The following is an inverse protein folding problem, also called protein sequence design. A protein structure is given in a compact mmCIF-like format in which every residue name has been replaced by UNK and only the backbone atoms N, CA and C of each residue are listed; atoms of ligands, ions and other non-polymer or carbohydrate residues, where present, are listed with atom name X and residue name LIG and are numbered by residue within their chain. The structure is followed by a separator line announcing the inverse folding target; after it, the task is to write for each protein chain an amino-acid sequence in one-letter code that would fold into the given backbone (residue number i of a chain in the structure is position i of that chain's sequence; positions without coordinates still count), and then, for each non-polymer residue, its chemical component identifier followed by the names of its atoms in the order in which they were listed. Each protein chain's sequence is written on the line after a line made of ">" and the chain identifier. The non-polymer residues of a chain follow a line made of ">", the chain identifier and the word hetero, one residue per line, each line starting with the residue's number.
data_IF_880516049972
#
_entry.id   IF_880516049972
#
_cell.length_a   1.000
_cell.length_b   1.000
_cell.length_c   1.000
_cell.angle_alpha   90.00
_cell.angle_beta   90.00
_cell.angle_gamma   90.00
#
_symmetry.space_group_name_H-M   'P 1'
#
loop_
_entity.id
_entity.type
_entity.pdbx_description
1 polymer ?
#
# COMPACT_ATOMS: atom_id res chain seq x y z
N UNK A 1 65.75 24.35 33.38
CA UNK A 1 65.03 24.93 32.33
C UNK A 1 63.89 24.28 31.91
N UNK A 2 62.55 24.79 31.56
CA UNK A 2 61.30 24.18 30.81
C UNK A 2 61.60 22.80 29.87
N UNK A 3 61.45 21.76 30.51
CA UNK A 3 60.27 20.90 29.34
C UNK A 3 58.94 21.29 28.80
N UNK A 4 58.87 21.47 27.82
CA UNK A 4 56.99 21.37 27.53
C UNK A 4 56.90 20.17 26.56
N UNK A 5 56.04 19.71 27.34
CA UNK A 5 55.16 18.61 26.95
C UNK A 5 53.99 18.81 25.89
N UNK A 6 53.83 18.92 24.40
CA UNK A 6 52.65 19.43 23.72
C UNK A 6 52.07 18.38 23.84
N UNK A 7 50.47 18.41 24.01
CA UNK A 7 49.76 17.44 23.98
C UNK A 7 49.00 17.80 22.93
N UNK A 8 49.16 15.93 21.76
CA UNK A 8 47.95 16.17 20.85
C UNK A 8 47.00 15.66 21.18
N UNK A 9 46.09 16.17 21.06
CA UNK A 9 44.46 15.32 21.43
C UNK A 9 43.82 14.95 19.77
N UNK A 10 44.04 13.86 19.18
CA UNK A 10 43.31 13.15 18.20
C UNK A 10 41.85 13.26 18.53
N UNK A 11 40.98 14.44 17.74
CA UNK A 11 39.40 13.89 17.85
C UNK A 11 38.75 14.54 16.47
N UNK A 12 37.93 13.02 16.17
CA UNK A 12 37.12 13.31 14.87
C UNK A 12 37.30 13.22 13.35
N UNK A 13 36.68 12.13 12.48
CA UNK A 13 35.51 11.67 12.65
C UNK A 13 34.71 10.59 11.74
N UNK A 14 34.27 9.85 12.07
CA UNK A 14 33.54 8.95 11.22
C UNK A 14 32.69 9.86 10.40
N UNK A 15 32.86 10.39 9.14
CA UNK A 15 31.65 10.35 8.43
C UNK A 15 30.06 9.24 7.97
N UNK A 16 29.70 10.16 8.96
CA UNK A 16 28.05 9.60 8.76
C UNK A 16 27.36 9.73 7.09
N UNK A 17 27.46 9.17 6.18
CA UNK A 17 27.34 9.16 5.22
C UNK A 17 25.93 9.17 5.33
N UNK A 18 25.34 10.59 5.05
CA UNK A 18 24.14 10.83 4.45
C UNK A 18 23.67 10.63 3.43
N UNK A 19 22.37 9.48 3.85
CA UNK A 19 21.26 8.73 2.51
C UNK A 19 21.11 9.79 1.21
N UNK A 20 21.64 9.48 0.37
CA UNK A 20 21.40 10.11 -0.96
C UNK A 20 19.98 10.80 -0.88
N UNK A 21 19.75 11.66 -1.10
CA UNK A 21 18.22 12.04 -1.60
C UNK A 21 18.09 11.96 -3.09
N UNK A 22 18.92 11.31 -3.81
CA UNK A 22 18.62 10.88 -5.12
C UNK A 22 18.07 9.08 -5.32
N UNK A 23 18.24 8.62 -4.53
CA UNK A 23 17.92 7.50 -3.64
C UNK A 23 16.40 7.25 -3.18
N UNK A 24 16.35 8.15 -2.82
CA UNK A 24 14.56 8.79 -2.24
C UNK A 24 13.55 9.20 -3.84
N UNK A 25 14.04 9.93 -4.28
CA UNK A 25 13.94 10.36 -5.48
C UNK A 25 13.48 9.43 -6.68
N UNK A 26 14.16 8.27 -6.76
CA UNK A 26 14.33 7.50 -7.81
C UNK A 26 13.17 6.18 -7.32
N UNK A 27 13.08 6.10 -6.20
CA UNK A 27 12.35 5.24 -5.54
C UNK A 27 10.67 6.26 -5.48
N UNK A 28 10.21 6.98 -5.34
CA UNK A 28 8.77 7.98 -5.94
C UNK A 28 9.01 7.69 -7.03
N UNK A 29 9.50 8.54 -8.04
CA UNK A 29 9.24 8.06 -9.35
C UNK A 29 8.87 6.76 -9.94
N UNK A 30 8.94 5.70 -9.38
CA UNK A 30 8.22 4.08 -9.53
C UNK A 30 7.19 3.92 -8.39
N UNK A 31 6.56 5.13 -7.74
CA UNK A 31 5.85 4.18 -7.01
C UNK A 31 4.69 5.63 -7.10
N UNK A 32 3.99 5.97 -8.09
CA UNK A 32 3.15 6.65 -8.12
C UNK A 32 2.11 6.64 -7.70
N UNK A 33 1.30 5.50 -7.72
CA UNK A 33 0.60 5.10 -6.63
C UNK A 33 -0.14 4.56 -5.20
N UNK A 34 -0.48 4.75 -4.86
CA UNK A 34 -0.82 4.00 -3.03
C UNK A 34 -2.14 3.82 -2.82
N UNK A 35 -2.37 2.58 -2.21
CA UNK A 35 -3.44 2.00 -1.93
C UNK A 35 -3.67 2.34 -0.23
N UNK A 36 -4.41 2.87 0.16
CA UNK A 36 -5.15 2.99 1.61
C UNK A 36 -6.30 2.80 2.08
N UNK A 37 -6.45 2.92 3.52
CA UNK A 37 -7.76 2.80 4.16
C UNK A 37 -8.42 1.32 3.29
N UNK A 38 -7.78 0.31 3.22
CA UNK A 38 -8.28 -1.12 2.86
C UNK A 38 -8.94 -1.76 4.23
N UNK A 39 -10.19 -2.06 3.88
CA UNK A 39 -11.38 -3.07 4.50
C UNK A 39 -11.44 -4.17 3.72
N UNK A 40 -10.95 -5.56 3.88
CA UNK A 40 -11.31 -6.71 3.04
C UNK A 40 -11.84 -7.62 3.72
N UNK A 41 -13.77 -7.77 3.65
CA UNK A 41 -14.56 -8.87 4.39
C UNK A 41 -15.21 -10.23 4.01
N UNK A 42 -15.05 -10.46 4.69
CA UNK A 42 -15.80 -11.99 4.42
C UNK A 42 -17.22 -11.98 4.78
N UNK A 43 -17.83 -11.95 4.04
CA UNK A 43 -19.43 -12.17 4.59
C UNK A 43 -19.56 -13.55 4.83
N UNK A 44 -21.15 -13.36 6.03
CA UNK A 44 -21.55 -14.91 6.26
C UNK A 44 -21.87 -15.45 5.55
N UNK A 45 -23.17 -14.89 4.80
CA UNK A 45 -23.67 -15.02 4.00
C UNK A 45 -23.63 -15.49 2.51
N UNK A 46 -23.97 -16.51 2.17
CA UNK A 46 -23.42 -16.04 0.21
C UNK A 46 -21.34 -16.55 0.33
N UNK A 47 -21.05 -16.54 1.58
CA UNK A 47 -19.52 -16.37 1.74
C UNK A 47 -18.95 -15.25 0.39
N UNK A 48 -19.44 -14.23 0.29
CA UNK A 48 -18.76 -12.78 -0.59
C UNK A 48 -17.87 -12.60 0.40
N UNK A 49 -16.98 -11.58 -0.62
CA UNK A 49 -16.01 -10.89 -0.22
C UNK A 49 -15.86 -9.37 -0.82
N UNK A 50 -15.65 -8.69 0.40
CA UNK A 50 -15.95 -7.19 -0.07
C UNK A 50 -14.71 -6.68 0.24
N UNK A 51 -14.50 -5.87 -0.67
CA UNK A 51 -13.14 -4.72 -0.52
C UNK A 51 -13.90 -3.50 -0.48
N UNK A 52 -13.10 -2.34 0.62
CA UNK A 52 -13.25 -1.55 0.58
C UNK A 52 -12.35 -0.77 0.55
N UNK A 53 -11.73 0.50 -0.13
CA UNK A 53 -10.54 1.18 -0.25
C UNK A 53 -9.96 2.24 -0.86
N UNK A 54 -9.20 3.06 -0.75
CA UNK A 54 -8.69 4.65 -1.12
C UNK A 54 -7.07 4.13 -2.43
N UNK A 55 -7.52 4.49 -3.63
CA UNK A 55 -6.10 4.52 -4.10
C UNK A 55 -6.15 6.03 -4.37
N UNK A 56 -4.46 6.72 -3.99
CA UNK A 56 -3.86 7.52 -3.78
C UNK A 56 -2.53 7.89 -5.01
N UNK A 57 -3.18 8.74 -5.89
CA UNK A 57 -1.86 9.44 -7.02
C UNK A 57 -0.89 10.43 -6.19
N UNK A 58 0.39 10.43 -6.19
CA UNK A 58 1.16 10.94 -5.76
C UNK A 58 2.34 11.52 -7.07
N UNK A 59 2.57 12.74 -6.71
CA UNK A 59 3.55 13.41 -7.58
C UNK A 59 5.15 12.71 -7.59
N UNK A 60 6.10 13.33 -7.68
CA UNK A 60 7.27 12.60 -7.92
C UNK A 60 7.95 13.06 -6.78
N UNK A 61 7.11 14.02 -6.04
CA UNK A 61 7.83 14.31 -4.50
C UNK A 61 7.32 13.29 -3.36
N UNK A 62 6.02 12.93 -3.68
CA UNK A 62 5.22 12.04 -3.17
C UNK A 62 3.80 12.68 -2.32
N UNK A 63 3.93 13.97 -2.84
CA UNK A 63 2.87 14.90 -2.49
C UNK A 63 1.47 14.08 -3.17
N UNK A 64 -0.01 13.69 -2.29
CA UNK A 64 -1.03 13.52 -3.03
C UNK A 64 -1.55 14.17 -3.78
N UNK A 65 -1.88 14.23 -5.50
CA UNK A 65 -2.65 14.95 -6.38
C UNK A 65 -4.19 14.58 -6.11
N UNK A 66 -4.19 13.33 -6.04
CA UNK A 66 -5.65 12.94 -6.13
C UNK A 66 -6.35 11.74 -5.33
N UNK A 67 -7.25 11.47 -4.70
CA UNK A 67 -7.80 10.25 -4.20
C UNK A 67 -8.95 9.84 -4.82
N UNK A 68 -9.47 8.44 -4.71
CA UNK A 68 -10.66 7.95 -5.39
C UNK A 68 -10.73 6.64 -4.26
N UNK A 69 -12.10 6.44 -3.66
CA UNK A 69 -12.65 5.39 -3.01
C UNK A 69 -12.93 4.31 -3.91
N UNK A 70 -13.02 3.14 -3.74
CA UNK A 70 -12.93 1.87 -4.64
C UNK A 70 -13.68 0.91 -3.53
N UNK A 71 -14.92 0.60 -4.22
CA UNK A 71 -15.64 -0.73 -3.82
C UNK A 71 -15.96 -1.91 -4.54
N UNK A 72 -16.08 -2.52 -4.19
CA UNK A 72 -16.69 -4.59 -4.51
C UNK A 72 -16.53 -5.14 -3.85
N UNK A 73 -17.65 -6.04 -4.35
CA UNK A 73 -17.97 -7.38 -3.95
C UNK A 73 -18.04 -8.42 -4.81
N UNK A 74 -17.98 -9.86 -4.40
CA UNK A 74 -17.42 -10.89 -5.23
C UNK A 74 -17.78 -12.17 -4.95
N UNK A 75 -18.45 -13.15 -5.52
CA UNK A 75 -17.88 -14.75 -4.91
C UNK A 75 -16.35 -14.89 -4.85
N UNK A 76 -15.71 -15.63 -3.93
CA UNK A 76 -14.22 -15.85 -4.40
C UNK A 76 -14.12 -16.76 -5.34
N UNK A 77 -14.55 -17.50 -6.08
CA UNK A 77 -14.78 -18.20 -7.50
C UNK A 77 -14.68 -17.70 -8.63
N UNK A 78 -15.15 -16.17 -8.51
CA UNK A 78 -14.89 -15.42 -9.65
C UNK A 78 -14.59 -13.99 -9.28
N UNK A 79 -13.24 -13.46 -8.71
CA UNK A 79 -12.79 -12.51 -8.18
C UNK A 79 -12.73 -11.77 -9.73
N UNK A 80 -12.48 -10.30 -9.07
CA UNK A 80 -12.26 -8.95 -10.32
C UNK A 80 -10.59 -9.30 -10.72
N UNK A 81 -10.70 -9.63 -12.27
CA UNK A 81 -9.78 -10.20 -12.89
C UNK A 81 -9.28 -9.18 -14.37
N UNK A 82 -8.51 -8.99 -15.11
CA UNK A 82 -7.81 -8.06 -16.11
C UNK A 82 -8.85 -8.06 -16.93
N UNK A 83 -9.19 -8.48 -17.18
CA UNK A 83 -10.56 -9.28 -18.51
C UNK A 83 -12.01 -8.15 -18.11
N UNK A 84 -12.35 -7.72 -16.57
CA UNK A 84 -13.24 -7.33 -15.82
C UNK A 84 -12.95 -6.72 -14.57
N UNK A 85 -12.14 -5.25 -14.65
CA UNK A 85 -11.75 -4.31 -13.73
C UNK A 85 -12.72 -3.69 -12.71
N UNK A 86 -12.82 -3.65 -11.49
CA UNK A 86 -13.29 -2.65 -11.03
C UNK A 86 -13.02 -1.01 -11.02
N UNK A 87 -14.28 -0.70 -11.71
CA UNK A 87 -14.38 1.03 -11.66
C UNK A 87 -14.38 1.56 -10.32
N UNK A 88 -13.26 2.53 -10.04
CA UNK A 88 -13.17 3.22 -8.95
C UNK A 88 -14.22 4.45 -9.14
N UNK A 89 -14.94 5.05 -7.77
CA UNK A 89 -15.48 6.47 -7.81
C UNK A 89 -15.08 7.26 -8.75
N UNK A 90 -13.50 7.85 -8.64
CA UNK A 90 -13.20 8.56 -10.31
C UNK A 90 -12.97 7.31 -11.39
N UNK A 91 -13.64 7.56 -12.61
CA UNK A 91 -13.71 6.40 -13.53
C UNK A 91 -12.34 6.81 -14.33
N UNK A 92 -11.29 7.39 -14.44
CA UNK A 92 -9.65 7.77 -14.47
C UNK A 92 -9.04 6.38 -13.86
N UNK A 93 -9.69 5.83 -12.75
CA UNK A 93 -8.80 4.69 -12.00
C UNK A 93 -9.77 3.21 -12.54
N UNK A 94 -9.35 2.46 -12.01
CA UNK A 94 -9.23 0.84 -11.52
C UNK A 94 -8.77 0.16 -11.55
N UNK A 95 -9.14 -1.36 -10.84
CA UNK A 95 -8.27 -1.96 -10.11
C UNK A 95 -8.80 -3.51 -10.32
N UNK A 96 -8.20 -4.34 -10.70
CA UNK A 96 -8.10 -5.63 -10.34
C UNK A 96 -7.28 -6.89 -9.51
N UNK A 97 -7.72 -8.09 -9.02
CA UNK A 97 -6.59 -8.98 -8.57
C UNK A 97 -6.35 -10.16 -9.40
N UNK A 98 -4.91 -10.36 -9.70
CA UNK A 98 -4.39 -10.35 -11.10
C UNK A 98 -4.16 -12.05 -10.78
N UNK A 99 -4.18 -12.98 -9.70
CA UNK A 99 -4.33 -14.10 -9.48
C UNK A 99 -6.13 -14.63 -8.84
N UNK A 100 -6.47 -13.53 -8.50
CA UNK A 100 -7.89 -13.06 -7.61
C UNK A 100 -7.58 -13.22 -6.08
N UNK A 101 -8.31 -13.32 -5.28
CA UNK A 101 -8.53 -12.98 -4.02
C UNK A 101 -8.50 -14.51 -3.53
N UNK A 102 -7.73 -14.96 -3.37
CA UNK A 102 -7.47 -16.84 -2.56
C UNK A 102 -7.71 -16.09 -1.19
N UNK A 103 -6.86 -15.64 -0.92
CA UNK A 103 -6.69 -15.49 0.91
C UNK A 103 -6.78 -14.16 1.28
N UNK A 104 -7.84 -13.92 2.33
CA UNK A 104 -7.86 -12.38 2.98
C UNK A 104 -6.58 -11.66 3.73
N UNK A 105 -5.59 -12.59 3.11
CA UNK A 105 -4.37 -12.10 4.30
C UNK A 105 -3.24 -11.50 3.41
N UNK A 106 -3.36 -12.30 2.09
CA UNK A 106 -2.28 -11.85 1.01
C UNK A 106 -2.74 -12.21 -0.57
N UNK A 107 -2.55 -11.49 -1.13
CA UNK A 107 -3.14 -10.86 -2.75
C UNK A 107 -2.51 -9.73 -3.49
N UNK A 108 -2.41 -9.96 -4.84
CA UNK A 108 -1.69 -8.79 -5.82
C UNK A 108 -3.01 -8.01 -6.10
N UNK A 109 -2.23 -6.99 -6.19
CA UNK A 109 -3.89 -5.43 -6.79
C UNK A 109 -3.06 -4.99 -7.97
N UNK A 110 -3.59 -5.21 -8.93
CA UNK A 110 -3.17 -4.40 -10.15
C UNK A 110 -3.75 -2.72 -9.97
N UNK A 111 -3.45 -1.81 -10.07
CA UNK A 111 -4.21 -0.65 -10.49
C UNK A 111 -4.18 0.15 -11.89
N UNK A 112 -5.14 0.39 -12.55
CA UNK A 112 -5.07 1.28 -13.96
C UNK A 112 -5.14 2.72 -13.52
N UNK A 113 -4.14 3.81 -13.74
CA UNK A 113 -4.64 4.97 -13.47
C UNK A 113 -4.12 6.18 -14.13
N UNK A 114 -4.04 7.31 -14.51
CA UNK A 114 -3.40 8.41 -15.51
C UNK A 114 -2.28 8.25 -15.93
N UNK A 115 -1.21 7.82 -14.91
CA UNK A 115 0.32 7.52 -15.10
C UNK A 115 0.72 6.30 -15.96
N UNK A 116 -0.46 5.33 -16.04
CA UNK A 116 -0.72 3.76 -16.31
C UNK A 116 -0.75 2.58 -15.75
N UNK A 117 -0.14 1.49 -15.37
CA UNK A 117 -0.20 0.80 -14.37
C UNK A 117 0.41 0.15 -13.32
N UNK A 118 0.42 0.01 -12.48
CA UNK A 118 0.93 0.16 -11.10
C UNK A 118 0.45 -1.80 -10.31
N UNK A 119 1.33 -1.90 -9.38
CA UNK A 119 1.18 -3.37 -8.80
C UNK A 119 1.90 -3.45 -7.54
N UNK A 120 1.30 -4.08 -7.00
CA UNK A 120 1.93 -3.89 -5.93
C UNK A 120 0.77 -5.36 -4.97
N UNK A 121 1.83 -5.95 -3.79
CA UNK A 121 1.41 -6.96 -2.98
C UNK A 121 1.01 -6.52 -1.60
N UNK A 122 -0.57 -6.96 -1.26
CA UNK A 122 -0.76 -6.58 -0.18
C UNK A 122 -0.79 -7.85 0.68
N UNK A 123 0.37 -7.69 1.86
CA UNK A 123 0.23 -9.10 2.55
C UNK A 123 0.13 -8.54 4.29
N UNK A 124 -0.23 -9.78 4.97
CA UNK A 124 -0.76 -9.32 6.16
C UNK A 124 0.59 -9.25 6.96
N UNK A 125 0.12 -8.30 8.20
CA UNK A 125 1.45 -7.45 8.74
C UNK A 125 1.33 -6.25 9.78
N UNK A 126 2.15 -5.98 10.64
CA UNK A 126 1.95 -4.87 10.95
C UNK A 126 1.27 -3.92 10.82
N UNK A 127 1.17 -3.62 9.20
CA UNK A 127 0.44 -2.25 8.56
C UNK A 127 -1.28 -3.42 7.97
N UNK A 128 -1.14 -3.93 8.16
CA UNK A 128 -2.67 -4.81 7.45
C UNK A 128 -2.43 -6.49 8.32
N UNK A 129 -3.58 -6.23 9.33
CA UNK A 129 -4.14 -7.13 9.91
C UNK A 129 -5.53 -7.81 10.23
N UNK A 130 -5.27 -8.52 10.12
CA UNK A 130 -6.82 -10.11 10.10
C UNK A 130 -7.41 -10.63 11.02
N UNK A 131 -8.34 -10.61 11.54
CA UNK A 131 -9.04 -11.32 12.60
C UNK A 131 -10.74 -11.37 12.59
N UNK A 132 -11.03 -11.67 12.97
CA UNK A 132 -12.85 -11.74 13.80
C UNK A 132 -13.22 -10.14 13.38
N UNK A 133 -14.13 -10.43 12.61
CA UNK A 133 -14.85 -8.62 12.69
C UNK A 133 -15.66 -8.48 13.85
N UNK A 134 -15.05 -7.34 14.04
CA UNK A 134 -15.20 -6.76 15.65
C UNK A 134 -16.24 -5.54 15.53
N UNK A 135 -16.49 -4.68 14.43
CA UNK A 135 -17.29 -3.71 14.43
C UNK A 135 -19.35 -3.94 14.78
N UNK A 136 -20.05 -3.40 14.24
CA UNK A 136 -21.30 -2.93 14.81
C UNK A 136 -21.80 -3.92 13.33
N UNK A 137 -21.53 -4.10 11.83
CA UNK A 137 -22.26 -4.48 11.10
C UNK A 137 -22.17 -5.91 10.64
N UNK A 138 -23.62 -6.37 10.98
CA UNK A 138 -23.96 -8.20 11.44
C UNK A 138 -23.68 -8.72 10.30
N UNK A 139 -23.61 -10.08 10.14
CA UNK A 139 -22.95 -10.74 8.78
C UNK A 139 -21.25 -11.30 7.89
N UNK A 140 -20.83 -10.21 8.91
CA UNK A 140 -18.92 -10.61 8.97
C UNK A 140 -18.77 -10.98 9.43
N UNK A 141 -17.88 -12.27 9.27
CA UNK A 141 -17.19 -13.14 9.47
C UNK A 141 -15.24 -12.89 10.06
N UNK A 142 -15.05 -11.93 9.04
CA UNK A 142 -13.70 -12.11 9.27
C UNK A 142 -13.23 -10.89 8.42
N UNK A 143 -12.44 -9.94 9.01
CA UNK A 143 -12.06 -8.85 8.48
C UNK A 143 -10.39 -8.82 8.37
N UNK A 144 -9.72 -8.45 7.27
CA UNK A 144 -7.96 -7.96 6.88
C UNK A 144 -8.57 -6.16 6.72
N UNK A 145 -8.10 -5.47 7.68
CA UNK A 145 -7.66 -4.11 7.33
C UNK A 145 -6.45 -3.54 7.74
N UNK A 146 -6.04 -2.23 6.72
CA UNK A 146 -5.08 -1.71 7.48
C UNK A 146 -5.32 -0.84 8.66
N UNK A 147 -4.10 -0.85 9.10
CA UNK A 147 -3.83 -0.01 10.10
C UNK A 147 -3.95 1.71 10.02
N UNK A 148 -4.35 2.64 10.90
CA UNK A 148 -4.38 3.86 10.47
C UNK A 148 -3.67 4.36 10.39
N UNK A 149 -3.35 5.20 9.02
CA UNK A 149 -2.29 5.99 8.41
C UNK A 149 -1.37 5.25 7.64
N UNK A 150 -1.25 3.97 7.52
CA UNK A 150 -0.48 2.97 6.85
C UNK A 150 -1.17 2.81 5.22
N UNK A 151 0.07 2.72 4.21
CA UNK A 151 -0.17 2.70 2.76
C UNK A 151 0.60 1.59 2.46
N UNK A 152 0.41 1.07 1.05
CA UNK A 152 0.70 0.24 0.24
C UNK A 152 1.26 1.17 -0.78
N UNK A 153 2.49 1.65 -1.41
CA UNK A 153 2.91 2.21 -2.39
C UNK A 153 3.52 1.01 -3.86
N UNK A 154 2.59 0.96 -4.63
CA UNK A 154 2.71 -0.25 -5.61
C UNK A 154 3.93 0.43 -7.06
N UNK A 155 4.35 -0.28 -7.60
CA UNK A 155 5.47 -0.18 -8.07
C UNK A 155 4.51 -0.02 -9.67
N UNK A 156 5.15 1.14 -10.59
CA UNK A 156 5.15 1.56 -11.85
C UNK A 156 5.64 0.15 -13.20
N UNK A 157 4.65 0.15 -13.57
CA UNK A 157 5.00 -0.82 -14.31
C UNK A 157 5.77 -0.73 -16.09
#
# INVERSE_FOLDING_TARGET
>A
MKASFAAIALSLGAALAAPSTDSIKRQQDSHPISVSSISLRQLEEGNRIVFLGSITRHDKSGAALSSTNCNTQWNPELPPGAENPVQCADPAFNFYFPTGVKSLENYDIVVNGPDGKSTGTIEKGPRYQCGPYDGTIEGIKQECKITQGAEFFLTLE
#
